data_IF_819721477484
#
_entry.id   IF_819721477484
#
_cell.length_a   1.000
_cell.length_b   1.000
_cell.length_c   1.000
_cell.angle_alpha   90.00
_cell.angle_beta   90.00
_cell.angle_gamma   90.00
#
_symmetry.space_group_name_H-M   'P 1'
#
loop_
_entity.id
_entity.type
_entity.pdbx_description
1 polymer ?
#
# COMPACT_ATOMS: atom_id res chain seq x y z
N UNK A 1 -21.36 49.89 -16.94
CA UNK A 1 -21.61 48.34 -16.47
C UNK A 1 -21.03 48.11 -15.79
N UNK A 2 -19.11 48.52 -15.55
CA UNK A 2 -17.84 47.68 -14.48
C UNK A 2 -18.00 48.57 -13.38
N UNK A 3 -19.04 49.36 -12.77
CA UNK A 3 -18.92 50.23 -11.14
C UNK A 3 -19.55 49.66 -9.77
N UNK A 4 -20.62 48.60 -10.48
CA UNK A 4 -20.96 48.36 -9.06
C UNK A 4 -20.58 47.22 -8.54
N UNK A 5 -20.00 47.83 -7.38
CA UNK A 5 -18.91 47.28 -6.28
C UNK A 5 -19.38 45.23 -6.48
N UNK A 6 -20.59 45.25 -6.33
CA UNK A 6 -21.07 43.69 -6.40
C UNK A 6 -21.30 42.68 -7.27
N UNK A 7 -21.16 43.43 -8.52
CA UNK A 7 -20.79 42.69 -9.94
C UNK A 7 -19.60 42.63 -9.91
N UNK A 8 -18.07 43.43 -9.15
CA UNK A 8 -17.20 43.26 -9.62
C UNK A 8 -16.76 42.19 -8.22
N UNK A 9 -17.30 42.20 -7.17
CA UNK A 9 -17.11 40.78 -6.34
C UNK A 9 -17.41 39.16 -7.13
N UNK A 10 -18.84 39.72 -7.91
CA UNK A 10 -19.11 37.85 -8.15
C UNK A 10 -18.42 37.50 -9.49
N UNK A 11 -17.92 38.45 -10.19
CA UNK A 11 -17.26 38.12 -11.44
C UNK A 11 -15.75 37.69 -10.72
N UNK A 12 -15.27 38.12 -10.12
CA UNK A 12 -14.19 38.04 -8.90
C UNK A 12 -13.68 36.58 -8.24
N UNK A 13 -15.44 36.00 -7.73
CA UNK A 13 -15.47 34.97 -7.38
C UNK A 13 -15.13 33.79 -8.22
N UNK A 14 -16.21 33.84 -9.39
CA UNK A 14 -16.05 33.21 -10.02
C UNK A 14 -14.88 33.32 -11.13
N UNK A 15 -14.09 33.66 -11.58
CA UNK A 15 -13.17 33.68 -11.89
C UNK A 15 -12.03 32.67 -11.41
N UNK A 16 -12.15 32.80 -9.87
CA UNK A 16 -10.90 32.30 -8.90
C UNK A 16 -11.41 30.85 -8.90
N UNK A 17 -12.85 30.76 -9.17
CA UNK A 17 -13.27 28.95 -9.14
C UNK A 17 -12.99 28.74 -10.77
N UNK A 18 -13.05 28.93 -11.45
CA UNK A 18 -12.57 28.90 -12.80
C UNK A 18 -11.60 28.38 -12.86
N UNK A 19 -10.25 29.47 -12.12
CA UNK A 19 -8.59 28.83 -12.24
C UNK A 19 -8.36 27.80 -11.12
N UNK A 20 -9.05 27.38 -10.52
CA UNK A 20 -9.11 26.59 -9.17
C UNK A 20 -9.61 25.35 -9.66
N UNK A 21 -10.74 25.25 -10.94
CA UNK A 21 -11.08 23.81 -11.77
C UNK A 21 -9.52 23.47 -12.64
N UNK A 22 -9.36 24.30 -13.44
CA UNK A 22 -8.11 24.59 -14.48
C UNK A 22 -6.92 23.90 -13.63
N UNK A 23 -6.04 24.36 -12.46
CA UNK A 23 -5.40 24.09 -11.82
C UNK A 23 -5.31 22.85 -11.44
N UNK A 24 -6.88 22.22 -11.16
CA UNK A 24 -7.22 20.65 -10.73
C UNK A 24 -7.02 19.96 -12.25
N UNK A 25 -7.46 20.51 -13.40
CA UNK A 25 -7.47 20.11 -14.45
C UNK A 25 -6.06 19.03 -14.75
N UNK A 26 -4.70 20.16 -14.74
CA UNK A 26 -3.85 20.19 -15.07
C UNK A 26 -2.78 18.91 -14.10
N UNK A 27 -3.33 19.39 -12.69
CA UNK A 27 -2.68 18.49 -11.91
C UNK A 27 -3.14 16.79 -12.17
N UNK A 28 -4.37 16.83 -12.58
CA UNK A 28 -5.38 15.56 -12.97
C UNK A 28 -4.21 14.87 -14.47
N UNK A 29 -4.01 15.69 -15.00
CA UNK A 29 -3.20 15.34 -16.05
C UNK A 29 -1.99 15.11 -16.45
N UNK A 30 -0.74 15.90 -15.07
CA UNK A 30 0.23 15.44 -14.78
C UNK A 30 0.48 13.94 -13.95
N UNK A 31 -0.65 13.70 -13.29
CA UNK A 31 -0.39 12.50 -12.62
C UNK A 31 -0.28 11.36 -12.75
N UNK A 32 0.67 10.98 -12.54
CA UNK A 32 0.99 9.35 -13.20
C UNK A 32 0.44 8.57 -12.17
N UNK A 33 0.13 8.74 -10.78
CA UNK A 33 -0.32 7.62 -9.85
C UNK A 33 -1.82 7.42 -10.18
N UNK A 34 -3.09 8.26 -10.68
CA UNK A 34 -3.84 8.12 -10.80
C UNK A 34 -4.64 7.01 -12.01
N UNK A 35 -4.98 6.00 -11.63
CA UNK A 35 -5.71 4.89 -12.63
C UNK A 35 -6.49 5.24 -13.65
N UNK A 36 -6.62 5.07 -14.73
CA UNK A 36 -7.31 5.65 -15.62
C UNK A 36 -9.05 5.80 -15.70
N UNK A 37 -9.82 5.06 -15.17
CA UNK A 37 -11.19 4.70 -14.78
C UNK A 37 -11.58 5.77 -13.65
N UNK A 38 -10.76 6.39 -12.63
CA UNK A 38 -11.02 7.47 -11.52
C UNK A 38 -10.23 8.51 -12.22
N UNK A 39 -9.47 8.52 -13.14
CA UNK A 39 -9.07 9.55 -14.23
C UNK A 39 -10.42 10.06 -15.08
N UNK A 40 -10.77 9.47 -15.19
CA UNK A 40 -12.00 9.67 -16.35
C UNK A 40 -13.27 10.37 -15.54
N UNK A 41 -13.76 10.02 -14.87
CA UNK A 41 -14.45 10.08 -13.53
C UNK A 41 -14.44 11.28 -13.06
N UNK A 42 -12.66 11.73 -12.82
CA UNK A 42 -12.21 13.49 -12.47
C UNK A 42 -12.52 14.62 -13.59
N UNK A 43 -11.99 13.74 -15.01
CA UNK A 43 -12.50 14.80 -16.12
C UNK A 43 -13.84 15.10 -16.54
N UNK A 44 -14.97 14.06 -16.15
CA UNK A 44 -15.87 14.51 -16.01
C UNK A 44 -16.68 15.22 -15.12
N UNK A 45 -16.61 14.89 -13.73
CA UNK A 45 -16.60 15.99 -12.56
C UNK A 45 -16.01 17.01 -12.67
N UNK A 46 -14.85 17.97 -13.14
CA UNK A 46 -14.53 18.82 -13.93
C UNK A 46 -15.35 19.54 -15.13
N UNK A 47 -15.23 18.72 -16.12
CA UNK A 47 -16.19 19.11 -16.83
C UNK A 47 -17.74 20.06 -16.65
N UNK A 48 -18.14 19.08 -15.94
CA UNK A 48 -19.43 19.17 -15.60
C UNK A 48 -19.65 20.41 -14.37
N UNK A 49 -19.16 20.72 -13.46
CA UNK A 49 -18.62 21.50 -12.72
C UNK A 49 -18.00 22.98 -13.22
N UNK A 50 -17.27 22.67 -14.06
CA UNK A 50 -16.74 24.05 -14.97
C UNK A 50 -18.07 24.52 -15.97
N UNK A 51 -18.90 23.59 -16.51
CA UNK A 51 -20.19 23.86 -17.45
C UNK A 51 -21.62 24.52 -16.01
N UNK A 52 -21.16 23.81 -15.23
CA UNK A 52 -21.74 24.52 -14.13
C UNK A 52 -21.81 26.18 -13.48
N UNK A 53 -20.38 26.53 -13.85
CA UNK A 53 -20.09 27.66 -13.18
C UNK A 53 -20.17 28.43 -14.70
N UNK A 54 -19.61 27.83 -15.52
CA UNK A 54 -19.60 28.98 -16.74
C UNK A 54 -21.00 29.03 -17.50
N UNK A 55 -21.42 28.43 -17.79
CA UNK A 55 -22.94 28.72 -18.13
C UNK A 55 -23.57 29.96 -17.94
N UNK A 56 -24.05 30.24 -16.52
CA UNK A 56 -24.71 30.55 -15.78
C UNK A 56 -24.31 32.32 -15.70
N UNK A 57 -23.19 32.47 -16.45
CA UNK A 57 -22.45 34.01 -16.49
C UNK A 57 -22.59 34.06 -18.39
N UNK A 58 -22.47 33.37 -18.94
CA UNK A 58 -23.04 33.14 -20.59
C UNK A 58 -24.49 33.68 -20.74
N UNK A 59 -25.25 33.19 -20.11
CA UNK A 59 -26.68 33.14 -20.10
C UNK A 59 -26.90 34.53 -19.15
N UNK A 60 -26.48 34.85 -18.43
CA UNK A 60 -26.57 36.44 -18.04
C UNK A 60 -25.93 37.46 -18.96
N UNK A 61 -24.87 37.25 -19.49
CA UNK A 61 -24.14 38.66 -20.16
C UNK A 61 -24.57 38.77 -21.95
N UNK A 62 -24.76 37.48 -22.31
CA UNK A 62 -25.27 37.34 -23.55
C UNK A 62 -26.66 36.76 -23.92
N UNK A 63 -27.51 36.45 -22.88
CA UNK A 63 -28.49 35.63 -23.34
C UNK A 63 -29.74 36.23 -24.46
N UNK A 64 -29.38 38.03 -24.21
CA UNK A 64 -30.29 38.44 -25.17
C UNK A 64 -30.22 38.55 -26.55
N UNK A 65 -28.75 38.04 -26.96
CA UNK A 65 -28.15 37.66 -28.56
C UNK A 65 -28.50 36.32 -28.75
N UNK A 66 -27.74 35.49 -27.26
CA UNK A 66 -28.25 34.37 -27.88
C UNK A 66 -29.18 32.93 -28.00
N UNK A 67 -30.00 33.80 -27.43
CA UNK A 67 -31.35 33.08 -27.39
C UNK A 67 -32.44 33.97 -27.61
N UNK A 68 -32.51 35.24 -28.40
CA UNK A 68 -33.32 36.26 -28.61
C UNK A 68 -34.79 35.05 -29.51
N UNK A 69 -34.49 34.42 -29.86
CA UNK A 69 -35.64 33.46 -30.53
C UNK A 69 -36.77 32.96 -29.69
N UNK A 70 -36.41 32.27 -28.50
CA UNK A 70 -37.42 31.56 -27.57
C UNK A 70 -36.76 31.84 -26.30
N UNK A 71 -36.32 33.09 -25.38
CA UNK A 71 -35.56 32.98 -24.25
C UNK A 71 -35.79 32.04 -22.94
N UNK A 72 -37.45 31.79 -23.23
CA UNK A 72 -37.99 30.74 -22.09
C UNK A 72 -38.16 29.48 -22.20
N UNK A 73 -37.35 29.11 -23.65
CA UNK A 73 -37.22 27.27 -23.74
C UNK A 73 -35.78 26.94 -23.28
N UNK A 74 -35.00 28.17 -23.85
CA UNK A 74 -33.47 28.18 -23.88
C UNK A 74 -33.22 28.24 -21.88
N UNK A 75 -33.71 29.12 -20.90
CA UNK A 75 -33.86 29.21 -20.12
C UNK A 75 -34.20 28.28 -19.29
N UNK A 76 -35.01 27.43 -19.66
CA UNK A 76 -35.69 26.38 -18.98
C UNK A 76 -35.07 25.25 -19.17
N UNK A 77 -34.52 24.98 -20.23
CA UNK A 77 -33.10 23.56 -20.89
C UNK A 77 -32.43 24.13 -20.23
N UNK A 78 -31.67 25.17 -20.27
CA UNK A 78 -30.19 25.37 -19.04
C UNK A 78 -30.75 25.19 -17.67
N UNK A 79 -31.54 25.28 -17.06
CA UNK A 79 -32.02 25.18 -15.86
C UNK A 79 -31.97 23.59 -15.50
N UNK A 80 -32.71 22.72 -16.15
CA UNK A 80 -32.92 21.65 -16.48
C UNK A 80 -31.82 20.79 -16.61
N UNK A 81 -30.65 21.12 -17.52
CA UNK A 81 -29.59 20.77 -17.08
C UNK A 81 -28.86 20.92 -16.42
N UNK A 82 -28.61 21.76 -15.63
CA UNK A 82 -28.21 22.62 -14.48
C UNK A 82 -28.16 21.72 -13.11
N UNK A 83 -29.81 21.33 -13.16
CA UNK A 83 -30.19 20.06 -11.96
C UNK A 83 -29.53 18.76 -12.35
N UNK A 84 -29.83 18.51 -13.65
CA UNK A 84 -29.82 17.07 -13.82
C UNK A 84 -28.01 16.78 -13.80
N UNK A 85 -26.95 17.71 -14.36
CA UNK A 85 -25.44 17.60 -14.03
C UNK A 85 -25.11 17.76 -12.00
N UNK A 86 -25.66 18.11 -11.28
CA UNK A 86 -25.12 18.17 -9.93
C UNK A 86 -25.52 16.80 -9.79
N UNK A 87 -26.89 16.00 -9.89
CA UNK A 87 -27.12 14.78 -9.32
C UNK A 87 -25.78 13.42 -10.39
N UNK A 88 -25.53 13.96 -11.60
CA UNK A 88 -24.46 13.36 -12.08
C UNK A 88 -22.90 13.56 -11.37
N UNK A 89 -22.85 14.58 -11.17
CA UNK A 89 -21.51 14.93 -10.90
C UNK A 89 -21.29 14.56 -8.93
N UNK A 90 -22.71 14.69 -7.82
CA UNK A 90 -22.40 13.47 -7.04
C UNK A 90 -22.56 11.97 -6.98
N UNK A 91 -22.65 11.66 -8.06
CA UNK A 91 -22.75 10.29 -8.53
C UNK A 91 -21.40 9.99 -8.49
N UNK A 92 -20.73 10.48 -9.85
CA UNK A 92 -19.26 10.50 -9.96
C UNK A 92 -18.29 10.48 -8.70
N UNK A 93 -18.53 11.66 -7.45
CA UNK A 93 -18.01 12.04 -6.29
C UNK A 93 -18.47 10.04 -5.11
N UNK A 94 -19.53 9.65 -5.29
CA UNK A 94 -19.54 8.37 -4.82
C UNK A 94 -19.02 6.94 -5.52
N UNK A 95 -18.99 7.16 -6.56
CA UNK A 95 -18.16 5.80 -7.24
C UNK A 95 -16.72 6.42 -6.94
N UNK A 96 -16.35 7.42 -7.36
CA UNK A 96 -14.87 7.80 -6.68
C UNK A 96 -14.57 7.35 -5.62
N UNK A 97 -15.62 7.60 -4.70
CA UNK A 97 -15.32 6.86 -2.99
C UNK A 97 -14.90 4.92 -2.73
N UNK A 98 -15.37 4.61 -3.66
CA UNK A 98 -15.54 3.30 -4.55
C UNK A 98 -16.39 2.50 -3.57
N UNK A 99 -17.64 2.80 -3.35
CA UNK A 99 -18.93 2.16 -2.86
C UNK A 99 -19.42 1.91 -4.06
N UNK A 100 -19.45 0.06 -4.40
CA UNK A 100 -19.96 -0.25 -5.40
C UNK A 100 -21.56 -0.41 -5.47
N UNK A 101 -22.07 -0.75 -4.05
CA UNK A 101 -23.13 -0.75 -3.56
C UNK A 101 -24.31 0.00 -3.82
N UNK A 102 -25.38 -0.07 -4.65
CA UNK A 102 -26.43 0.66 -4.53
C UNK A 102 -26.26 1.84 -6.12
N UNK A 103 -25.05 1.79 -6.26
CA UNK A 103 -24.49 2.66 -7.39
C UNK A 103 -25.61 2.16 -9.20
N UNK A 104 -26.20 1.06 -8.70
CA UNK A 104 -27.24 0.83 -9.77
C UNK A 104 -28.86 1.58 -9.60
N UNK A 105 -28.91 2.24 -8.35
CA UNK A 105 -30.05 2.20 -7.69
C UNK A 105 -30.10 3.90 -7.87
N UNK A 106 -28.89 4.42 -7.51
CA UNK A 106 -28.52 5.89 -7.94
C UNK A 106 -28.61 6.36 -9.41
N UNK A 107 -28.47 5.30 -10.38
CA UNK A 107 -28.54 5.40 -11.70
C UNK A 107 -30.28 5.91 -11.81
N UNK A 108 -31.26 5.18 -11.53
CA UNK A 108 -32.24 5.04 -11.85
C UNK A 108 -32.61 6.40 -11.15
N UNK A 109 -32.27 6.95 -10.17
CA UNK A 109 -32.85 7.96 -8.90
C UNK A 109 -31.96 9.27 -10.07
N UNK A 110 -30.75 9.43 -10.90
CA UNK A 110 -30.72 10.12 -11.95
C UNK A 110 -31.56 10.16 -12.69
N UNK A 111 -32.41 9.52 -13.30
CA UNK A 111 -33.29 8.97 -14.56
C UNK A 111 -34.39 9.83 -14.53
N UNK A 112 -34.54 9.64 -13.21
CA UNK A 112 -36.04 9.97 -12.55
C UNK A 112 -35.70 11.55 -12.39
N UNK A 113 -35.19 11.93 -11.64
CA UNK A 113 -34.89 13.66 -11.50
C UNK A 113 -34.38 14.27 -12.79
N UNK A 114 -33.84 13.49 -13.87
CA UNK A 114 -33.87 13.90 -15.20
C UNK A 114 -35.18 13.90 -15.99
N UNK A 115 -36.19 13.13 -15.89
CA UNK A 115 -37.21 13.10 -16.50
C UNK A 115 -37.98 14.18 -15.40
N UNK A 116 -37.68 14.45 -14.62
CA UNK A 116 -38.90 15.47 -13.66
C UNK A 116 -38.30 16.67 -14.20
N UNK A 117 -36.77 16.92 -14.68
CA UNK A 117 -36.39 18.28 -14.90
C UNK A 117 -36.83 18.59 -15.94
N UNK A 118 -37.30 17.57 -17.29
CA UNK A 118 -37.50 18.09 -18.30
C UNK A 118 -38.80 17.60 -18.58
N UNK A 119 -39.64 17.21 -17.89
CA UNK A 119 -41.04 18.04 -18.00
C UNK A 119 -41.65 19.26 -17.70
N UNK A 120 -40.78 20.15 -17.17
CA UNK A 120 -40.89 21.29 -17.30
C UNK A 120 -40.72 22.36 -18.62
N UNK A 121 -40.30 21.31 -19.41
CA UNK A 121 -40.52 22.22 -21.12
C UNK A 121 -41.88 21.96 -21.84
N UNK A 122 -42.97 21.42 -21.54
CA UNK A 122 -44.51 21.09 -21.57
C UNK A 122 -45.17 21.52 -20.26
N UNK A 123 -45.04 21.31 -19.17
CA UNK A 123 -45.65 22.17 -18.17
C UNK A 123 -44.73 22.74 -16.66
N UNK A 124 -45.46 23.72 -15.83
CA UNK A 124 -45.14 24.25 -15.27
C UNK A 124 -44.16 23.40 -13.64
N UNK A 125 -44.42 22.05 -14.09
CA UNK A 125 -44.72 21.48 -12.90
C UNK A 125 -43.50 21.53 -11.88
N UNK A 126 -42.35 21.67 -12.22
CA UNK A 126 -40.77 21.86 -11.34
C UNK A 126 -40.56 23.28 -11.25
N UNK A 127 -40.44 24.26 -12.19
CA UNK A 127 -39.77 25.68 -11.85
C UNK A 127 -40.63 25.57 -13.39
N UNK A 128 -40.48 27.29 -13.54
CA UNK A 128 -41.19 27.54 -15.01
C UNK A 128 -40.45 29.67 -14.84
N UNK A 129 -39.93 30.37 -16.01
CA UNK A 129 -40.13 31.27 -16.14
C UNK A 129 -40.93 32.25 -16.69
N UNK A 130 -40.82 33.47 -15.72
CA UNK A 130 -42.50 34.40 -16.11
C UNK A 130 -41.95 35.25 -17.73
N UNK A 131 -42.71 35.82 -18.03
CA UNK A 131 -42.44 36.86 -18.96
C UNK A 131 -41.42 37.99 -19.21
N UNK A 132 -40.91 38.39 -17.69
CA UNK A 132 -39.97 38.92 -17.49
C UNK A 132 -38.64 38.43 -17.35
N UNK A 133 -38.82 37.26 -17.63
CA UNK A 133 -37.54 36.11 -17.17
C UNK A 133 -37.08 35.93 -15.87
N UNK A 134 -38.19 36.04 -15.09
CA UNK A 134 -37.47 35.85 -13.77
C UNK A 134 -38.33 33.87 -13.42
N UNK A 135 -37.27 33.64 -12.40
CA UNK A 135 -37.16 32.12 -12.29
C UNK A 135 -38.43 31.83 -11.51
N UNK A 136 -39.69 31.11 -11.49
CA UNK A 136 -40.57 30.94 -10.38
C UNK A 136 -40.46 29.34 -9.84
N UNK A 137 -40.64 28.92 -9.01
CA UNK A 137 -40.86 27.61 -8.69
C UNK A 137 -42.24 26.58 -8.71
N UNK A 138 -42.27 25.89 -9.68
CA UNK A 138 -43.58 25.18 -9.29
C UNK A 138 -43.62 23.92 -8.39
N UNK A 139 -44.82 23.11 -7.89
CA UNK A 139 -45.66 22.71 -7.38
C UNK A 139 -44.32 21.25 -6.52
N UNK A 140 -43.87 20.90 -7.62
CA UNK A 140 -43.01 19.35 -7.30
C UNK A 140 -41.38 20.14 -7.49
N UNK A 141 -41.42 21.35 -7.13
CA UNK A 141 -39.70 21.74 -7.13
C UNK A 141 -39.04 21.13 -6.53
N UNK A 142 -39.46 20.93 -5.18
CA UNK A 142 -38.81 20.02 -3.76
C UNK A 142 -38.25 18.82 -4.15
N UNK A 143 -38.55 18.17 -5.08
CA UNK A 143 -38.29 16.37 -5.46
C UNK A 143 -37.11 16.69 -6.09
N UNK A 144 -36.50 17.71 -6.32
CA UNK A 144 -35.50 17.42 -7.16
C UNK A 144 -34.82 17.79 -5.89
N UNK A 145 -34.84 18.93 -4.69
CA UNK A 145 -33.95 18.91 -4.02
C UNK A 145 -33.80 17.05 -3.10
N UNK A 146 -34.92 16.44 -2.99
CA UNK A 146 -35.08 15.71 -2.22
C UNK A 146 -34.02 14.33 -2.78
N UNK A 147 -33.91 14.54 -4.17
CA UNK A 147 -33.20 13.73 -5.12
C UNK A 147 -32.02 13.52 -4.39
N UNK A 148 -30.97 14.66 -4.51
CA UNK A 148 -30.01 15.47 -4.12
C UNK A 148 -29.88 15.05 -2.83
N UNK A 149 -30.58 15.30 -2.05
CA UNK A 149 -30.62 15.10 -0.44
C UNK A 149 -29.90 13.50 -0.63
N UNK A 150 -30.58 12.60 -0.98
CA UNK A 150 -30.38 10.73 -0.90
C UNK A 150 -29.34 10.77 -1.40
N UNK A 151 -28.97 11.31 -2.51
CA UNK A 151 -27.86 10.66 -2.99
C UNK A 151 -26.43 11.76 -1.88
N UNK A 152 -26.54 12.52 -1.73
CA UNK A 152 -26.00 13.28 -0.40
C UNK A 152 -25.52 12.46 0.92
N UNK A 153 -27.34 11.83 1.33
CA UNK A 153 -27.20 10.96 2.82
C UNK A 153 -26.00 9.82 2.02
N UNK A 154 -26.85 9.44 0.98
CA UNK A 154 -25.79 7.95 0.48
C UNK A 154 -24.37 8.04 0.35
N UNK A 155 -24.01 9.21 0.18
CA UNK A 155 -22.52 9.41 -0.19
C UNK A 155 -22.23 9.66 1.62
N UNK A 156 -22.26 10.20 2.49
CA UNK A 156 -22.26 10.14 3.94
C UNK A 156 -21.95 8.89 4.51
N UNK A 157 -23.17 7.68 4.32
CA UNK A 157 -23.57 6.89 4.51
C UNK A 157 -22.60 6.20 4.54
N UNK A 158 -21.86 6.01 3.37
CA UNK A 158 -21.40 5.06 2.23
C UNK A 158 -19.66 5.07 2.85
N UNK A 159 -19.14 6.72 2.80
CA UNK A 159 -17.97 7.24 3.41
C UNK A 159 -18.42 6.89 5.07
N UNK A 160 -19.43 6.83 5.57
CA UNK A 160 -18.55 6.59 7.32
C UNK A 160 -18.65 5.25 7.84
N UNK A 161 -19.81 4.35 6.83
CA UNK A 161 -18.99 2.64 6.91
C UNK A 161 -18.31 1.86 6.57
N UNK A 162 -17.65 2.64 5.22
CA UNK A 162 -16.37 2.39 4.64
C UNK A 162 -15.19 2.42 5.41
N UNK A 163 -15.21 4.24 6.30
CA UNK A 163 -13.99 4.15 6.99
C UNK A 163 -14.21 3.82 8.24
N UNK A 164 -15.10 2.97 8.78
CA UNK A 164 -15.85 2.81 10.27
C UNK A 164 -14.61 1.84 10.51
N UNK A 165 -13.85 2.74 11.99
CA UNK A 165 -12.65 1.34 12.22
C UNK A 165 -10.97 1.51 11.44
N UNK A 166 -10.90 2.42 10.53
CA UNK A 166 -9.58 2.76 9.74
C UNK A 166 -9.54 3.83 10.39
N UNK A 167 -8.31 4.20 11.04
CA UNK A 167 -7.99 5.03 12.08
C UNK A 167 -7.22 5.74 11.38
N UNK A 168 -6.87 5.69 9.75
CA UNK A 168 -6.17 6.66 9.04
C UNK A 168 -6.68 8.32 8.94
N UNK A 169 -6.00 9.54 9.50
CA UNK A 169 -5.99 10.89 9.37
C UNK A 169 -6.65 11.39 8.06
N UNK A 170 -6.57 10.47 6.70
CA UNK A 170 -7.04 10.75 5.23
C UNK A 170 -8.62 9.93 4.96
N UNK A 171 -8.76 9.18 5.66
CA UNK A 171 -10.17 8.78 6.11
C UNK A 171 -11.44 10.14 6.42
N UNK A 172 -10.87 11.16 7.09
CA UNK A 172 -11.94 12.15 7.53
C UNK A 172 -12.23 12.89 6.44
N UNK A 173 -11.23 13.40 5.29
CA UNK A 173 -11.41 14.25 4.22
C UNK A 173 -12.68 13.83 3.28
N UNK A 174 -13.07 12.33 2.93
CA UNK A 174 -14.44 12.31 2.27
C UNK A 174 -15.66 12.41 2.97
N UNK A 175 -15.78 12.67 4.88
CA UNK A 175 -16.49 13.03 5.49
C UNK A 175 -16.91 14.02 5.57
N UNK A 176 -15.45 15.07 5.80
CA UNK A 176 -15.81 16.70 5.27
C UNK A 176 -16.41 16.71 4.11
N UNK A 177 -15.79 16.82 2.93
CA UNK A 177 -16.35 16.47 1.09
C UNK A 177 -18.20 16.76 1.98
N UNK A 178 -18.69 15.67 2.19
CA UNK A 178 -20.10 15.00 2.71
C UNK A 178 -20.74 15.94 3.43
N UNK A 179 -20.17 16.41 4.15
CA UNK A 179 -20.76 17.67 5.47
C UNK A 179 -20.65 19.06 4.56
N UNK A 180 -19.80 19.42 3.88
CA UNK A 180 -19.49 20.87 2.94
C UNK A 180 -20.78 20.66 2.28
N UNK A 181 -21.02 18.91 1.52
CA UNK A 181 -22.03 19.75 0.53
C UNK A 181 -23.53 19.24 0.97
N UNK A 182 -23.51 18.61 1.98
CA UNK A 182 -25.07 18.59 2.83
C UNK A 182 -25.33 19.99 3.65
N UNK A 183 -24.33 21.05 3.58
CA UNK A 183 -24.67 22.20 4.47
C UNK A 183 -24.94 23.54 2.57
N UNK A 184 -24.18 22.51 1.98
CA UNK A 184 -24.53 23.89 1.09
C UNK A 184 -26.13 23.43 0.00
N UNK A 185 -26.51 22.16 -0.18
CA UNK A 185 -28.12 22.05 -0.38
C UNK A 185 -28.85 22.16 0.86
N UNK A 186 -28.40 22.46 1.87
CA UNK A 186 -29.20 23.19 2.91
C UNK A 186 -29.58 24.85 2.59
N UNK A 187 -28.75 25.45 2.58
CA UNK A 187 -28.33 26.81 2.62
C UNK A 187 -28.88 27.52 0.75
N UNK A 188 -28.97 26.49 -0.18
CA UNK A 188 -29.50 26.56 -1.48
C UNK A 188 -31.21 26.42 -1.17
N UNK A 189 -31.43 25.11 -0.08
CA UNK A 189 -33.42 25.15 0.07
C UNK A 189 -33.75 26.54 1.43
N UNK A 190 -32.82 26.97 2.03
CA UNK A 190 -33.18 27.94 2.97
C UNK A 190 -33.24 29.48 2.54
N UNK A 191 -32.19 29.88 1.68
CA UNK A 191 -32.12 30.73 0.99
C UNK A 191 -32.75 31.44 -0.05
N UNK A 192 -33.31 30.09 -0.96
CA UNK A 192 -34.43 30.62 -2.00
C UNK A 192 -33.84 30.99 -3.41
N UNK A 193 -32.34 31.37 -3.43
CA UNK A 193 -31.45 31.21 -4.62
C UNK A 193 -31.93 30.82 -5.68
N UNK A 194 -32.14 31.27 -6.68
CA UNK A 194 -32.46 30.73 -8.24
C UNK A 194 -31.12 30.07 -8.82
N UNK A 195 -31.21 29.28 -10.30
CA UNK A 195 -30.44 28.47 -10.27
C UNK A 195 -28.91 28.92 -11.10
N UNK A 196 -28.98 30.40 -10.73
CA UNK A 196 -27.57 30.83 -11.04
C UNK A 196 -26.51 31.29 -10.23
N UNK A 197 -27.20 31.40 -8.48
CA UNK A 197 -26.32 31.46 -7.66
C UNK A 197 -26.48 30.01 -6.76
N UNK A 198 -25.58 29.68 -6.60
CA UNK A 198 -25.90 27.89 -5.79
C UNK A 198 -24.99 27.74 -4.87
N UNK A 199 -25.04 27.79 -3.67
CA UNK A 199 -24.02 27.26 -3.07
C UNK A 199 -23.41 25.60 -3.10
N UNK A 200 -24.12 24.81 -3.45
CA UNK A 200 -23.54 23.86 -4.25
C UNK A 200 -22.91 23.49 -4.89
N UNK A 201 -22.82 24.47 -5.98
CA UNK A 201 -22.19 24.47 -7.46
C UNK A 201 -20.55 24.94 -6.52
N UNK A 202 -20.84 26.05 -5.62
CA UNK A 202 -19.35 26.09 -4.98
C UNK A 202 -18.92 25.27 -4.29
N UNK A 203 -19.36 24.60 -3.26
CA UNK A 203 -19.44 23.18 -2.52
C UNK A 203 -18.61 22.15 -3.64
N UNK A 204 -19.21 21.67 -4.48
CA UNK A 204 -18.84 20.75 -5.47
C UNK A 204 -17.56 21.22 -6.21
N UNK A 205 -17.09 22.81 -6.34
CA UNK A 205 -15.96 22.82 -6.61
C UNK A 205 -14.74 22.45 -6.07
N UNK A 206 -15.19 23.43 -4.57
CA UNK A 206 -14.05 23.01 -3.86
C UNK A 206 -14.07 21.76 -3.29
N UNK A 207 -14.77 21.00 -3.21
CA UNK A 207 -15.03 19.09 -3.14
C UNK A 207 -14.12 18.47 -4.01
N UNK A 208 -13.94 19.35 -5.27
CA UNK A 208 -13.06 18.63 -6.16
C UNK A 208 -11.81 18.89 -6.27
N UNK A 209 -11.20 20.13 -5.51
CA UNK A 209 -9.94 20.06 -5.20
C UNK A 209 -9.64 18.75 -4.19
N UNK A 210 -10.53 19.25 -2.58
CA UNK A 210 -10.13 18.31 -2.08
C UNK A 210 -9.87 16.84 -1.94
N UNK A 211 -10.88 16.08 -2.74
CA UNK A 211 -11.35 15.18 -3.15
C UNK A 211 -10.10 14.26 -4.56
N UNK A 212 -9.76 14.75 -5.23
CA UNK A 212 -8.67 15.19 -6.15
C UNK A 212 -7.30 14.75 -5.28
N UNK A 213 -6.78 15.75 -3.91
CA UNK A 213 -5.71 15.87 -3.24
C UNK A 213 -5.64 14.37 -2.66
N UNK A 214 -7.09 14.01 -1.92
CA UNK A 214 -6.91 12.96 -0.83
C UNK A 214 -7.10 11.64 -2.40
N UNK A 215 -7.54 11.42 -3.29
CA UNK A 215 -7.34 10.44 -3.72
C UNK A 215 -5.65 9.99 -4.70
N UNK A 216 -5.11 11.58 -4.74
CA UNK A 216 -3.70 11.29 -5.21
C UNK A 216 -3.04 11.01 -3.80
N UNK A 217 -3.13 11.26 -2.59
CA UNK A 217 -2.42 11.13 -1.58
C UNK A 217 -2.59 9.53 -1.10
N UNK A 218 -3.98 8.73 -1.40
CA UNK A 218 -4.41 7.57 -1.89
C UNK A 218 -3.02 7.12 -2.39
N UNK A 219 -3.16 7.03 -3.54
CA UNK A 219 -2.30 6.01 -4.42
C UNK A 219 -1.04 6.13 -4.43
N UNK A 220 -0.31 7.63 -3.93
CA UNK A 220 1.20 7.70 -3.58
C UNK A 220 1.15 6.66 -2.66
N UNK A 221 0.38 6.60 -1.46
CA UNK A 221 0.81 5.67 -0.50
C UNK A 221 0.74 4.24 -0.86
N UNK A 222 -0.18 3.84 -1.92
CA UNK A 222 -0.06 2.41 -2.13
C UNK A 222 1.24 1.74 -2.94
N UNK A 223 1.29 3.03 -3.88
CA UNK A 223 2.26 2.61 -4.40
C UNK A 223 4.00 2.95 -3.42
N UNK A 224 3.94 3.74 -2.97
CA UNK A 224 4.73 3.98 -1.38
C UNK A 224 4.96 2.74 -0.79
N UNK A 225 4.08 2.10 0.14
CA UNK A 225 4.06 0.65 0.36
C UNK A 225 4.20 -0.72 -0.04
N UNK A 226 4.30 -0.39 -1.84
CA UNK A 226 3.91 -1.89 -2.81
C UNK A 226 5.79 -1.01 -2.59
N UNK A 227 6.47 -0.21 -3.02
CA UNK A 227 8.05 -0.21 -3.20
C UNK A 227 8.55 -0.57 -2.16
N UNK A 228 7.82 -0.38 -1.11
CA UNK A 228 8.68 -0.60 0.14
C UNK A 228 8.76 -2.37 0.43
N UNK A 229 7.88 -2.85 0.19
CA UNK A 229 7.35 -4.50 0.11
C UNK A 229 8.27 -4.83 -0.98
N UNK A 230 8.45 -4.85 -1.92
CA UNK A 230 9.18 -4.77 -3.04
C UNK A 230 11.13 -4.84 -2.57
N UNK A 231 11.49 -3.74 -1.74
CA UNK A 231 12.11 -3.58 -1.30
C UNK A 231 12.50 -4.55 -0.13
N UNK A 232 11.63 -4.77 0.66
CA UNK A 232 11.84 -5.90 1.78
C UNK A 232 12.23 -7.42 1.28
N UNK A 233 11.22 -7.40 0.29
CA UNK A 233 11.43 -8.67 -0.54
C UNK A 233 12.78 -9.02 -1.26
N UNK A 234 13.24 -7.84 -1.95
CA UNK A 234 14.74 -7.91 -2.60
C UNK A 234 15.77 -8.09 -1.30
N UNK A 235 15.80 -7.44 -0.38
CA UNK A 235 16.29 -7.41 1.52
C UNK A 235 16.41 -8.90 1.63
N UNK A 236 15.45 -9.54 1.81
CA UNK A 236 15.02 -10.84 2.19
C UNK A 236 15.49 -11.50 0.93
N UNK A 237 15.27 -11.96 -0.28
CA UNK A 237 16.60 -12.52 -0.72
C UNK A 237 17.43 -12.49 -1.26
N UNK A 238 18.05 -11.23 -1.07
CA UNK A 238 19.57 -10.69 -0.75
C UNK A 238 20.23 -11.76 0.35
N UNK A 239 19.38 -12.10 1.53
CA UNK A 239 20.16 -13.19 2.55
C UNK A 239 20.00 -14.65 2.20
N UNK A 240 19.57 -15.05 0.90
CA UNK A 240 19.01 -16.46 0.66
C UNK A 240 20.32 -16.40 -0.18
N UNK A 241 21.61 -17.10 -0.20
CA UNK A 241 22.77 -17.36 -0.79
C UNK A 241 22.39 -17.65 -2.58
N UNK A 242 22.45 -16.78 -3.27
CA UNK A 242 21.76 -17.24 -4.81
C UNK A 242 22.00 -18.61 -5.32
N UNK A 243 23.49 -18.70 -5.05
CA UNK A 243 25.07 -19.79 -5.52
C UNK A 243 23.98 -21.03 -5.20
N UNK A 244 23.69 -21.00 -3.43
CA UNK A 244 23.18 -22.64 -3.02
C UNK A 244 21.65 -22.75 -3.72
N UNK A 245 20.66 -21.51 -4.17
CA UNK A 245 19.33 -22.01 -4.74
C UNK A 245 20.03 -22.58 -5.86
N UNK A 246 21.19 -22.16 -7.05
CA UNK A 246 21.03 -22.43 -8.73
C UNK A 246 21.61 -24.15 -8.37
N UNK A 247 22.63 -24.59 -7.38
CA UNK A 247 22.85 -25.27 -6.78
C UNK A 247 22.46 -26.78 -6.57
N UNK A 248 21.83 -26.35 -5.55
CA UNK A 248 20.68 -27.15 -5.28
C UNK A 248 19.73 -27.70 -6.13
N UNK A 249 19.04 -26.53 -6.83
CA UNK A 249 18.12 -26.85 -8.15
C UNK A 249 19.04 -27.47 -9.06
N UNK A 250 20.22 -27.97 -9.30
CA UNK A 250 20.93 -28.25 -10.49
C UNK A 250 21.05 -30.07 -9.90
N UNK A 251 21.20 -29.87 -8.67
CA UNK A 251 21.49 -31.27 -7.64
C UNK A 251 20.60 -31.70 -8.12
N UNK A 252 19.21 -31.65 -7.68
CA UNK A 252 17.85 -31.99 -7.56
C UNK A 252 17.48 -32.46 -9.40
N UNK A 253 18.00 -31.61 -10.19
CA UNK A 253 17.72 -31.95 -11.81
C UNK A 253 18.39 -33.12 -12.22
N UNK A 254 19.79 -33.16 -12.02
CA UNK A 254 20.41 -34.45 -12.04
C UNK A 254 19.87 -35.85 -11.29
N UNK A 255 19.52 -35.76 -10.00
CA UNK A 255 18.66 -36.97 -9.01
C UNK A 255 17.57 -37.03 -9.90
N UNK A 256 16.69 -36.19 -10.66
CA UNK A 256 15.26 -36.62 -11.08
C UNK A 256 15.50 -37.70 -12.41
N UNK A 257 16.74 -37.61 -12.70
CA UNK A 257 17.38 -38.86 -13.75
C UNK A 257 17.87 -39.69 -13.27
N UNK A 258 18.72 -40.28 -11.88
CA UNK A 258 19.53 -40.89 -11.55
C UNK A 258 18.37 -41.66 -10.36
N UNK A 259 18.02 -40.57 -9.35
CA UNK A 259 17.09 -41.58 -8.17
C UNK A 259 15.56 -40.39 -7.79
N UNK A 260 14.77 -40.53 -8.38
CA UNK A 260 13.72 -39.63 -8.28
C UNK A 260 12.94 -39.72 -6.89
N UNK A 261 13.56 -40.71 -6.13
CA UNK A 261 13.07 -40.74 -4.64
C UNK A 261 14.03 -39.88 -3.87
N UNK A 262 14.64 -39.84 -4.19
CA UNK A 262 15.64 -38.84 -3.69
C UNK A 262 15.78 -37.38 -4.00
N UNK A 263 15.31 -37.31 -4.84
CA UNK A 263 15.38 -36.04 -5.78
C UNK A 263 14.12 -35.47 -4.92
N UNK A 264 12.66 -35.77 -5.08
CA UNK A 264 11.83 -35.77 -4.01
C UNK A 264 11.92 -35.46 -2.69
N UNK A 265 12.75 -36.14 -2.11
CA UNK A 265 13.10 -35.56 -0.68
C UNK A 265 13.87 -34.53 -0.55
N UNK A 266 14.94 -34.35 -1.61
CA UNK A 266 15.89 -33.44 -1.42
C UNK A 266 14.57 -31.77 -2.06
N UNK A 267 13.55 -32.03 -2.65
CA UNK A 267 12.63 -30.82 -3.09
C UNK A 267 11.76 -30.97 -1.53
N UNK A 268 11.66 -31.63 -0.99
CA UNK A 268 10.83 -31.09 0.77
C UNK A 268 11.60 -30.78 1.06
N UNK A 269 12.71 -31.21 1.82
CA UNK A 269 13.89 -30.56 2.86
C UNK A 269 14.12 -28.90 1.91
N UNK A 270 14.73 -28.61 0.53
CA UNK A 270 14.64 -27.45 -0.62
C UNK A 270 13.46 -26.32 0.25
N UNK A 271 12.14 -26.79 0.08
CA UNK A 271 11.18 -26.00 0.70
C UNK A 271 10.83 -25.68 1.67
N UNK A 272 11.29 -26.91 2.40
CA UNK A 272 11.50 -26.42 4.00
C UNK A 272 12.05 -25.80 4.63
N UNK A 273 13.52 -25.33 3.85
CA UNK A 273 14.66 -24.56 4.49
C UNK A 273 14.35 -23.02 3.40
N UNK A 274 13.87 -22.64 2.23
CA UNK A 274 13.16 -21.75 1.79
C UNK A 274 11.96 -21.13 3.12
N UNK A 275 11.04 -21.78 3.43
CA UNK A 275 9.95 -21.44 4.20
C UNK A 275 10.46 -20.69 5.34
N UNK A 276 11.64 -21.66 5.88
CA UNK A 276 12.26 -21.32 6.93
C UNK A 276 12.64 -19.96 7.18
N UNK A 277 13.87 -20.11 6.06
CA UNK A 277 14.58 -18.65 6.08
C UNK A 277 13.43 -17.78 5.60
N UNK A 278 12.53 -17.47 5.24
CA UNK A 278 11.63 -16.19 4.91
C UNK A 278 10.84 -16.08 6.33
N UNK A 279 10.62 -17.09 7.28
CA UNK A 279 10.41 -16.91 8.38
C UNK A 279 10.88 -16.16 9.27
N UNK A 280 11.96 -16.74 9.48
CA UNK A 280 13.15 -16.26 10.61
C UNK A 280 13.36 -14.25 10.01
N UNK A 281 13.56 -14.22 9.09
CA UNK A 281 13.79 -12.79 8.01
C UNK A 281 12.66 -11.65 9.24
N UNK A 282 11.74 -12.38 9.67
CA UNK A 282 10.83 -10.98 10.28
C UNK A 282 10.88 -11.67 11.93
N UNK A 283 12.01 -11.99 12.36
CA UNK A 283 12.15 -12.42 13.60
C UNK A 283 13.41 -11.37 13.95
N UNK A 284 13.33 -10.73 15.02
CA UNK A 284 14.33 -9.24 15.83
C UNK A 284 14.79 -9.89 17.22
N UNK A 285 14.16 -10.84 17.93
CA UNK A 285 14.21 -11.54 18.80
C UNK A 285 14.61 -12.65 18.78
N UNK A 286 15.30 -12.96 20.44
CA UNK A 286 15.85 -14.72 20.40
C UNK A 286 14.70 -15.77 20.14
N UNK A 287 15.60 -16.73 19.42
CA UNK A 287 15.18 -17.97 19.32
C UNK A 287 15.42 -19.17 19.60
N UNK A 288 14.73 -20.13 20.06
CA UNK A 288 15.20 -21.37 20.44
C UNK A 288 16.27 -21.89 19.69
N UNK A 289 17.35 -22.53 20.32
CA UNK A 289 18.55 -23.44 19.81
C UNK A 289 18.01 -24.53 18.84
N UNK A 290 17.06 -24.92 19.44
CA UNK A 290 16.27 -25.93 18.36
C UNK A 290 16.24 -26.14 16.92
N UNK A 291 15.32 -24.84 17.08
CA UNK A 291 14.76 -24.42 15.42
C UNK A 291 15.88 -24.19 14.80
N UNK A 292 17.38 -23.30 15.17
CA UNK A 292 18.83 -23.32 14.36
C UNK A 292 18.82 -24.35 14.25
N UNK A 293 19.32 -25.61 15.01
CA UNK A 293 19.46 -26.56 14.46
C UNK A 293 18.95 -27.42 13.90
N UNK A 294 17.63 -27.42 13.60
CA UNK A 294 16.32 -28.17 12.33
C UNK A 294 17.02 -27.32 11.30
N UNK A 295 16.88 -26.00 11.30
CA UNK A 295 17.14 -25.49 10.41
C UNK A 295 18.92 -25.63 9.52
N UNK A 296 19.74 -25.35 10.56
CA UNK A 296 21.17 -25.98 9.89
C UNK A 296 20.97 -27.70 9.50
N UNK A 297 20.35 -28.25 10.04
CA UNK A 297 19.79 -30.09 9.80
C UNK A 297 19.39 -29.86 8.05
N UNK A 298 18.44 -29.14 7.88
CA UNK A 298 18.03 -29.40 6.45
C UNK A 298 19.10 -28.69 5.51
N UNK A 299 19.63 -27.81 5.79
CA UNK A 299 20.77 -27.38 5.25
C UNK A 299 21.90 -28.30 4.43
N UNK A 300 22.18 -28.89 6.40
CA UNK A 300 23.55 -30.03 6.16
C UNK A 300 23.31 -31.16 4.92
N UNK A 301 21.86 -31.51 5.04
CA UNK A 301 21.41 -32.88 4.55
C UNK A 301 21.28 -32.33 2.76
N UNK A 302 20.86 -31.33 2.32
CA UNK A 302 21.07 -31.30 1.08
C UNK A 302 22.61 -31.08 0.66
N UNK A 303 23.50 -30.07 1.17
CA UNK A 303 24.86 -30.17 1.14
C UNK A 303 25.44 -31.72 0.77
N UNK A 304 25.38 -32.65 1.84
CA UNK A 304 26.02 -33.81 2.25
C UNK A 304 25.11 -34.82 0.48
N UNK A 305 24.11 -34.49 -0.41
CA UNK A 305 23.51 -34.82 -1.09
C UNK A 305 24.58 -34.62 -2.48
N UNK A 306 25.23 -33.26 -2.07
CA UNK A 306 25.91 -32.64 -3.34
C UNK A 306 27.19 -32.94 -3.00
N UNK A 307 27.86 -33.34 -1.54
CA UNK A 307 28.85 -33.29 -2.08
C UNK A 307 29.34 -34.58 -0.60
N UNK A 308 29.34 -36.37 -1.61
CA UNK A 308 28.83 -37.04 -0.62
C UNK A 308 30.66 -37.71 0.08
N UNK A 309 31.55 -37.09 0.02
CA UNK A 309 32.62 -37.09 0.83
C UNK A 309 32.55 -36.29 2.16
N UNK A 310 32.10 -35.48 2.37
CA UNK A 310 31.46 -34.50 3.55
C UNK A 310 30.74 -35.35 4.19
N UNK A 311 31.06 -35.11 5.76
CA UNK A 311 29.97 -36.18 6.68
C UNK A 311 29.70 -34.90 7.86
N UNK A 312 28.40 -34.82 8.28
CA UNK A 312 28.31 -33.72 9.38
C UNK A 312 27.19 -34.74 10.66
N UNK A 313 28.16 -34.14 12.02
CA UNK A 313 27.40 -34.62 12.73
C UNK A 313 26.63 -34.13 13.73
N UNK A 314 25.63 -34.47 14.09
CA UNK A 314 25.21 -33.85 15.40
C UNK A 314 25.03 -34.34 17.10
N UNK A 315 25.83 -33.55 18.03
CA UNK A 315 25.61 -34.22 19.29
C UNK A 315 25.01 -33.13 20.16
N UNK A 316 23.76 -33.50 20.22
CA UNK A 316 22.99 -32.34 20.95
C UNK A 316 22.52 -32.81 22.61
N UNK A 317 23.28 -32.41 23.23
CA UNK A 317 23.02 -32.71 24.77
C UNK A 317 22.16 -31.63 25.28
N UNK A 318 21.88 -30.66 24.90
CA UNK A 318 21.19 -29.48 25.27
C UNK A 318 20.94 -28.42 24.24
N UNK A 319 19.46 -28.59 24.58
CA UNK A 319 18.64 -27.55 23.42
C UNK A 319 17.74 -26.47 24.01
N UNK A 320 17.79 -26.28 25.00
CA UNK A 320 16.29 -25.75 25.76
C UNK A 320 17.21 -24.62 26.34
N UNK A 321 17.72 -23.67 25.29
CA UNK A 321 18.21 -22.40 25.43
C UNK A 321 17.75 -20.90 24.02
N UNK A 322 17.99 -19.90 23.98
CA UNK A 322 17.75 -19.06 23.61
C UNK A 322 19.44 -18.16 22.47
N UNK A 323 18.76 -18.54 21.49
CA UNK A 323 20.04 -17.82 20.55
C UNK A 323 19.59 -16.98 19.44
N UNK A 324 20.56 -15.77 18.87
CA UNK A 324 20.18 -14.85 17.87
C UNK A 324 19.87 -15.87 17.15
N UNK A 325 19.18 -15.44 16.13
CA UNK A 325 18.66 -16.37 14.72
C UNK A 325 20.14 -16.13 13.35
N UNK A 326 20.31 -17.33 12.80
CA UNK A 326 21.48 -17.17 12.04
C UNK A 326 22.84 -17.97 12.98
N UNK A 327 22.85 -17.96 14.06
CA UNK A 327 23.98 -18.32 14.90
C UNK A 327 24.60 -19.76 14.27
N UNK A 328 24.26 -20.79 13.98
CA UNK A 328 24.79 -22.12 13.77
C UNK A 328 24.97 -22.16 12.16
N UNK A 329 24.18 -22.14 11.32
CA UNK A 329 24.11 -21.95 9.88
C UNK A 329 24.86 -21.34 9.83
N UNK A 330 25.21 -20.12 9.51
CA UNK A 330 26.53 -19.37 8.63
C UNK A 330 27.79 -20.31 9.39
N UNK A 331 28.16 -20.14 10.16
CA UNK A 331 29.24 -21.53 10.85
C UNK A 331 29.40 -22.58 10.23
N UNK A 332 28.38 -23.38 10.01
CA UNK A 332 28.48 -24.53 9.14
C UNK A 332 28.44 -24.45 7.61
N UNK A 333 27.76 -23.56 7.36
CA UNK A 333 28.22 -22.62 5.77
C UNK A 333 29.15 -22.96 5.69
N UNK A 334 30.24 -21.84 6.29
CA UNK A 334 31.36 -22.04 6.25
C UNK A 334 32.69 -23.35 6.02
N UNK A 335 32.28 -23.66 7.44
CA UNK A 335 33.00 -25.16 7.48
C UNK A 335 32.68 -26.00 6.18
N UNK A 336 31.34 -25.92 5.90
CA UNK A 336 31.33 -27.21 4.56
C UNK A 336 32.26 -26.36 3.26
N UNK A 337 32.26 -24.85 2.88
CA UNK A 337 31.98 -24.42 1.74
C UNK A 337 34.12 -24.36 1.99
N UNK A 338 34.28 -23.95 2.79
CA UNK A 338 35.79 -23.01 3.23
C UNK A 338 36.30 -24.13 3.79
N UNK A 339 36.01 -24.88 4.94
CA UNK A 339 36.98 -25.96 5.43
C UNK A 339 37.34 -27.16 4.77
N UNK A 340 36.37 -27.62 4.54
CA UNK A 340 36.10 -29.30 4.42
C UNK A 340 35.92 -29.80 2.98
N UNK A 341 35.63 -28.55 2.05
CA UNK A 341 34.86 -28.40 0.38
C UNK A 341 36.13 -29.18 0.08
N UNK A 342 36.18 -30.36 -1.28
CA UNK A 342 37.46 -30.87 -1.60
C UNK A 342 38.02 -31.88 -1.46
N UNK A 343 37.89 -31.81 0.52
CA UNK A 343 38.31 -32.72 1.09
C UNK A 343 37.88 -34.60 0.82
N UNK A 344 39.02 -35.37 0.95
CA UNK A 344 38.38 -36.81 0.27
C UNK A 344 37.57 -37.72 1.45
N UNK A 345 37.69 -37.40 2.65
CA UNK A 345 37.08 -37.21 4.03
C UNK A 345 36.72 -36.16 4.86
N UNK A 346 35.57 -35.43 4.47
CA UNK A 346 35.59 -34.14 4.65
C UNK A 346 34.64 -34.11 6.71
N UNK A 347 34.62 -33.77 7.39
CA UNK A 347 34.08 -33.50 8.14
C UNK A 347 33.42 -32.46 9.06
N UNK A 348 32.20 -32.31 9.67
CA UNK A 348 31.86 -31.05 10.61
C UNK A 348 31.28 -31.77 11.62
N UNK A 349 31.04 -31.25 12.73
CA UNK A 349 30.42 -31.29 14.11
C UNK A 349 30.09 -30.23 14.65
N UNK A 350 28.94 -30.76 14.97
CA UNK A 350 27.86 -29.71 15.57
C UNK A 350 27.41 -30.42 17.01
N UNK A 351 28.31 -29.98 18.14
CA UNK A 351 27.63 -30.16 19.36
C UNK A 351 27.09 -29.41 20.50
N UNK A 352 25.91 -29.04 21.38
CA UNK A 352 25.77 -28.34 22.08
C UNK A 352 25.46 -28.90 23.76
N UNK A 353 26.25 -28.59 24.82
CA UNK A 353 26.20 -28.99 25.78
C UNK A 353 25.87 -28.33 27.15
N UNK A 354 25.83 -28.27 28.29
CA UNK A 354 26.42 -26.98 29.39
C UNK A 354 27.61 -27.30 29.91
N UNK A 355 28.28 -26.50 30.32
CA UNK A 355 29.96 -26.34 30.55
C UNK A 355 29.91 -25.04 31.64
N UNK A 356 29.70 -25.77 32.97
CA UNK A 356 29.85 -24.81 34.04
C UNK A 356 28.63 -23.72 34.25
N UNK A 357 28.21 -22.06 34.19
CA UNK A 357 27.29 -21.52 34.28
C UNK A 357 26.69 -21.17 32.71
N UNK A 358 27.46 -21.94 31.82
CA UNK A 358 26.62 -21.47 30.45
C UNK A 358 26.38 -22.90 29.31
N UNK A 359 25.46 -22.81 28.76
CA UNK A 359 24.97 -22.93 27.62
C UNK A 359 26.01 -23.10 26.15
N UNK A 360 26.66 -24.27 25.42
CA UNK A 360 28.06 -24.09 25.15
C UNK A 360 27.23 -24.47 23.43
N UNK A 361 27.66 -24.07 22.64
CA UNK A 361 27.35 -24.47 21.27
C UNK A 361 29.15 -24.38 20.36
N UNK A 362 29.29 -25.57 19.58
CA UNK A 362 30.82 -26.10 19.75
C UNK A 362 30.58 -26.76 18.03
N UNK A 363 31.20 -25.97 17.24
CA UNK A 363 31.06 -26.07 15.70
C UNK A 363 32.57 -26.24 15.14
N UNK A 364 33.06 -27.93 14.52
CA UNK A 364 34.25 -27.94 14.72
C UNK A 364 34.20 -28.52 13.46
N UNK A 365 35.35 -28.71 12.45
CA UNK A 365 35.18 -28.88 11.26
C UNK A 365 36.93 -29.68 10.54
N UNK A 366 37.50 -30.56 10.36
CA UNK A 366 38.90 -31.38 9.98
C UNK A 366 39.20 -30.62 8.54
N UNK A 367 38.92 -29.04 8.29
CA UNK A 367 39.25 -28.42 6.94
C UNK A 367 40.28 -28.15 6.94
N UNK A 368 40.71 -26.73 6.04
CA UNK A 368 42.27 -26.54 5.20
C UNK A 368 42.79 -25.64 7.08
N UNK A 369 42.06 -25.38 7.53
CA UNK A 369 42.30 -24.05 8.47
C UNK A 369 42.53 -22.68 7.76
N UNK A 370 43.00 -21.80 8.46
CA UNK A 370 43.33 -20.45 8.51
C UNK A 370 44.24 -19.73 9.86
N UNK A 371 44.59 -18.47 9.09
CA UNK A 371 45.57 -17.81 10.48
C UNK A 371 44.02 -16.53 10.77
N UNK A 372 43.59 -16.55 12.08
CA UNK A 372 42.97 -16.24 12.78
C UNK A 372 43.35 -14.72 12.58
N UNK A 373 44.55 -14.10 13.26
CA UNK A 373 45.22 -12.95 13.37
C UNK A 373 44.71 -12.47 11.86
N UNK A 374 45.02 -12.88 10.96
CA UNK A 374 45.39 -12.59 9.57
C UNK A 374 43.61 -11.72 9.32
N UNK A 375 42.69 -13.07 9.69
CA UNK A 375 40.60 -13.16 9.36
C UNK A 375 40.85 -11.51 10.27
N UNK A 376 41.09 -11.40 11.17
CA UNK A 376 40.37 -10.23 11.85
C UNK A 376 40.99 -8.93 11.29
N UNK A 377 42.43 -8.94 11.29
CA UNK A 377 42.94 -8.11 10.37
C UNK A 377 42.01 -7.56 9.09
N UNK A 378 41.45 -8.40 8.15
CA UNK A 378 40.46 -8.51 7.06
C UNK A 378 39.69 -7.94 7.14
N UNK A 379 38.88 -8.20 8.65
CA UNK A 379 37.68 -7.95 8.76
C UNK A 379 37.01 -6.76 9.37
N UNK A 380 38.37 -5.75 9.81
CA UNK A 380 38.64 -4.35 9.69
C UNK A 380 38.30 -3.82 8.64
N UNK A 381 38.66 -4.58 7.59
CA UNK A 381 38.82 -3.45 6.13
C UNK A 381 37.44 -4.42 5.71
N UNK A 382 36.39 -5.27 5.91
CA UNK A 382 35.25 -5.67 5.30
C UNK A 382 35.15 -6.69 4.71
N UNK A 383 36.43 -7.02 4.67
CA UNK A 383 36.23 -8.89 3.62
C UNK A 383 35.40 -10.04 4.48
N UNK A 384 35.04 -10.11 5.97
CA UNK A 384 34.63 -11.20 6.36
C UNK A 384 33.41 -10.52 7.30
N UNK A 385 32.28 -9.86 6.95
CA UNK A 385 31.42 -9.88 7.39
C UNK A 385 30.38 -10.35 8.21
N UNK A 386 30.25 -11.78 7.44
CA UNK A 386 29.21 -12.88 8.19
C UNK A 386 29.64 -13.06 9.77
N UNK A 387 31.08 -13.72 9.95
CA UNK A 387 31.29 -14.26 11.07
C UNK A 387 31.43 -13.03 12.12
N UNK A 388 31.57 -12.09 11.60
CA UNK A 388 31.79 -10.37 13.07
C UNK A 388 30.34 -10.53 13.35
N UNK A 389 29.38 -10.36 12.51
CA UNK A 389 27.89 -9.99 12.70
C UNK A 389 27.32 -11.02 13.41
N UNK A 390 27.36 -12.37 13.29
CA UNK A 390 27.29 -13.23 14.48
C UNK A 390 28.05 -13.47 15.75
N UNK A 391 28.72 -12.76 16.07
CA UNK A 391 29.91 -12.74 16.67
C UNK A 391 29.41 -11.23 17.73
N UNK A 392 29.35 -10.10 17.28
CA UNK A 392 28.60 -8.93 17.66
C UNK A 392 27.33 -9.42 17.97
N UNK A 393 26.48 -9.97 17.18
CA UNK A 393 25.06 -10.02 17.83
C UNK A 393 25.02 -11.29 18.98
N UNK A 394 25.78 -12.31 18.85
CA UNK A 394 25.86 -12.55 20.47
C UNK A 394 26.49 -11.90 21.63
N UNK A 395 27.12 -11.24 21.63
CA UNK A 395 27.82 -9.93 22.70
C UNK A 395 26.66 -9.73 23.10
N UNK A 396 25.87 -9.03 21.92
CA UNK A 396 24.69 -8.16 22.11
C UNK A 396 23.81 -8.16 23.15
N UNK A 397 23.36 -9.33 22.76
CA UNK A 397 22.06 -9.72 22.72
C UNK A 397 21.79 -11.06 23.95
N UNK A 398 23.30 -11.72 24.34
CA UNK A 398 22.99 -12.90 25.34
C UNK A 398 24.10 -12.68 25.70
N UNK A 399 25.09 -11.53 25.80
CA UNK A 399 26.14 -11.31 26.93
C UNK A 399 27.48 -12.32 26.79
N UNK A 400 27.10 -13.02 25.70
CA UNK A 400 28.09 -14.35 25.71
C UNK A 400 29.06 -14.27 24.60
N UNK A 401 29.95 -15.03 24.50
CA UNK A 401 31.33 -15.16 24.25
C UNK A 401 31.28 -16.06 22.86
N UNK A 402 32.25 -15.22 21.94
CA UNK A 402 32.48 -16.13 20.38
C UNK A 402 33.75 -16.39 20.47
N UNK A 403 34.25 -17.39 20.65
CA UNK A 403 35.73 -17.86 19.95
C UNK A 403 35.90 -18.59 18.87
N UNK A 404 37.41 -17.93 18.09
CA UNK A 404 37.26 -18.71 17.04
C UNK A 404 38.70 -19.53 17.14
N UNK A 405 39.25 -20.80 16.85
CA UNK A 405 40.34 -21.03 16.69
C UNK A 405 40.25 -22.02 15.71
N UNK A 406 41.34 -21.70 15.16
CA UNK A 406 41.97 -22.33 13.57
C UNK A 406 43.50 -22.56 13.68
N UNK A 407 43.73 -23.77 13.05
CA UNK A 407 45.17 -24.09 12.77
C UNK A 407 45.20 -24.86 11.15
N UNK A 408 46.40 -24.58 10.35
CA UNK A 408 46.42 -24.54 8.75
C UNK A 408 46.42 -26.06 9.00
N UNK A 409 45.41 -26.84 7.57
CA UNK A 409 45.82 -27.86 7.64
C UNK A 409 45.03 -28.73 8.67
N UNK A 410 45.17 -28.67 10.25
CA UNK A 410 44.23 -28.92 10.72
C UNK A 410 42.56 -28.86 11.08
N UNK A 411 42.38 -27.77 10.93
CA UNK A 411 40.56 -27.66 10.67
C UNK A 411 40.55 -26.22 11.48
N UNK A 412 39.23 -25.92 12.22
CA UNK A 412 38.61 -24.50 12.54
C UNK A 412 37.54 -25.64 14.14
N UNK A 413 37.93 -24.37 14.82
CA UNK A 413 36.77 -24.74 15.82
C UNK A 413 36.09 -23.37 16.14
N UNK A 414 34.36 -23.66 16.46
CA UNK A 414 34.47 -22.17 17.07
C UNK A 414 33.51 -22.73 18.17
N UNK A 415 33.78 -21.71 19.10
CA UNK A 415 32.71 -22.20 20.25
C UNK A 415 32.22 -20.99 20.90
N UNK A 416 31.04 -20.88 21.05
CA UNK A 416 29.75 -20.14 21.30
C UNK A 416 29.35 -20.62 22.46
N UNK A 417 29.69 -19.64 23.88
CA UNK A 417 28.97 -19.62 25.27
C UNK A 417 27.76 -18.69 25.67
N UNK A 418 27.02 -18.93 25.95
CA UNK A 418 26.02 -18.16 26.85
C UNK A 418 25.54 -18.87 27.70
N UNK A 419 25.40 -17.21 28.87
CA UNK A 419 25.26 -17.51 30.30
C UNK A 419 23.87 -17.80 30.35
N UNK A 420 23.93 -19.03 31.21
CA UNK A 420 22.47 -19.13 32.14
C UNK A 420 21.73 -18.48 32.56
N UNK A 421 21.01 -17.87 32.16
CA UNK A 421 20.03 -17.32 33.27
C UNK A 421 19.37 -17.32 34.24
N UNK A 422 20.19 -17.57 36.05
CA UNK A 422 19.56 -18.03 36.92
C UNK A 422 18.48 -17.20 37.08
N UNK A 423 16.96 -17.32 37.08
CA UNK A 423 16.22 -16.44 37.76
C UNK A 423 16.63 -16.60 39.14
N UNK A 424 16.95 -15.67 39.67
CA UNK A 424 17.19 -15.43 41.29
C UNK A 424 15.84 -15.65 41.91
N UNK A 425 15.82 -16.74 42.76
CA UNK A 425 14.70 -16.87 43.45
C UNK A 425 14.19 -16.09 44.73
#
# INVERSE_FOLDING_TARGET
>A
MTTDSNIQIIVALNMTLILQLLGVFFAVLADPYIKREHRISLYTILGLVTFLLVEPQISEAYGEVLYRSAPGLWNTLISAAGYIMRTIVLYHFIKLTGNEKGLKLLKILIIANAALCLSSLFAPWVFFYDSAGHWHRGPLNYIIFVVSFFMVLWFVAGTLIRYRGIRHRESIVPIIISVNVAIAVAMDLSLGFGPKISFLTVAMTESTVFFYIWLHLQFVREHENSLKAEQRIKIMMSQIQPHFLFNTLSTIQALTEIDPERASKVIEEFAMYLRQNINSLNQESLIQVKKEIEHTKIYSDIEEVRFPSIRIDYEIEDDDFLVPPLTIQPMVENAIRHGVRGKKHGWVSVSTFREDDFHVISIRDNGKGFDVDKMIEDSMNGDHIGVKNVRDRIIDMTGGTFVIDSVIDEGTSVTIKIPIIREDL
#
